data_IF_627773145926
#
_entry.id   IF_627773145926
#
_cell.length_a   1.000
_cell.length_b   1.000
_cell.length_c   1.000
_cell.angle_alpha   90.00
_cell.angle_beta   90.00
_cell.angle_gamma   90.00
#
_symmetry.space_group_name_H-M   'P 1'
#
loop_
_entity.id
_entity.type
_entity.pdbx_description
1 polymer ?
#
# COMPACT_ATOMS: atom_id res chain seq x y z
N UNK A 1 13.98 11.46 -0.12
CA UNK A 1 12.61 10.33 0.32
C UNK A 1 12.61 10.75 1.11
N UNK A 2 10.74 10.46 1.54
CA UNK A 2 10.32 10.11 3.08
C UNK A 2 9.54 9.01 3.04
N UNK A 3 9.70 8.29 4.08
CA UNK A 3 8.79 6.87 4.32
C UNK A 3 7.57 7.42 5.15
N UNK A 4 6.31 7.03 4.63
CA UNK A 4 5.14 6.63 4.77
C UNK A 4 4.78 5.22 5.03
N UNK A 5 3.74 4.74 6.15
CA UNK A 5 3.17 3.41 6.30
C UNK A 5 2.16 3.33 4.76
N UNK A 6 2.71 2.27 4.29
CA UNK A 6 1.83 1.94 2.88
C UNK A 6 0.25 1.91 3.07
N UNK A 7 -0.02 1.83 4.65
CA UNK A 7 -1.29 1.79 5.17
C UNK A 7 -1.05 2.58 6.24
N UNK A 8 -2.02 3.72 6.84
CA UNK A 8 -1.66 4.47 7.59
C UNK A 8 -2.82 4.82 8.19
N UNK A 9 -3.76 4.52 9.04
CA UNK A 9 -5.17 4.71 9.49
C UNK A 9 -5.25 4.97 11.30
N UNK A 10 -6.38 6.20 11.46
CA UNK A 10 -6.06 6.32 12.36
C UNK A 10 -7.45 5.86 12.41
N UNK A 11 -8.03 5.11 13.41
CA UNK A 11 -9.17 4.52 14.24
C UNK A 11 -9.94 5.45 14.64
N UNK A 12 -11.25 5.68 14.33
CA UNK A 12 -11.99 5.92 15.14
C UNK A 12 -13.35 5.27 15.73
N UNK A 13 -13.95 5.62 17.31
CA UNK A 13 -15.24 4.70 17.47
C UNK A 13 -16.15 5.13 16.95
N UNK A 14 -17.44 3.96 16.95
CA UNK A 14 -18.65 4.64 16.43
C UNK A 14 -19.45 4.32 17.44
N UNK A 15 -19.13 3.66 18.53
CA UNK A 15 -19.72 3.34 19.85
C UNK A 15 -19.74 4.40 20.57
N UNK A 16 -20.45 4.58 21.42
CA UNK A 16 -20.69 4.99 23.05
C UNK A 16 -20.12 4.20 24.50
N UNK A 17 -19.47 4.41 25.10
CA UNK A 17 -19.68 3.39 26.76
C UNK A 17 -18.20 3.95 26.94
N UNK A 18 -17.28 3.47 28.26
CA UNK A 18 -16.04 3.00 28.96
C UNK A 18 -15.67 1.75 27.62
N UNK A 19 -14.49 2.05 27.50
CA UNK A 19 -13.25 1.12 27.21
C UNK A 19 -12.71 0.14 28.32
N UNK A 20 -13.44 -1.10 27.95
CA UNK A 20 -12.88 -2.41 28.42
C UNK A 20 -11.92 -3.16 28.22
N UNK A 21 -11.43 -3.12 26.59
CA UNK A 21 -10.08 -3.39 26.02
C UNK A 21 -9.21 -2.71 25.02
N UNK A 22 -7.99 -2.61 25.18
CA UNK A 22 -7.63 -2.02 24.04
C UNK A 22 -6.04 -2.26 23.95
N UNK A 23 -5.48 -2.40 22.89
CA UNK A 23 -4.52 -3.05 22.37
C UNK A 23 -3.05 -2.12 22.49
N UNK A 24 -1.94 -2.54 22.51
CA UNK A 24 -1.03 -1.81 23.48
C UNK A 24 -0.02 -1.49 22.12
N UNK A 25 0.46 -0.16 22.21
CA UNK A 25 2.00 0.36 21.60
C UNK A 25 2.64 -0.90 21.24
N UNK A 26 3.40 -0.91 20.02
CA UNK A 26 4.35 -1.98 19.11
C UNK A 26 3.54 -2.91 18.83
N UNK A 27 2.31 -3.59 19.58
CA UNK A 27 1.23 -4.67 19.10
C UNK A 27 1.31 -5.51 17.47
N UNK A 28 1.65 -6.02 17.09
CA UNK A 28 1.40 -6.78 15.94
C UNK A 28 0.01 -7.36 15.93
N UNK A 29 -0.76 -7.22 14.83
CA UNK A 29 -2.13 -7.25 14.39
C UNK A 29 -2.83 -7.79 13.14
N UNK A 30 -3.59 -8.97 12.89
CA UNK A 30 -3.99 -9.27 11.22
C UNK A 30 -5.00 -8.29 11.75
N UNK A 31 -5.46 -8.49 9.99
CA UNK A 31 -6.82 -7.73 9.35
C UNK A 31 -7.88 -8.71 10.55
N UNK A 32 -8.94 -7.89 10.74
CA UNK A 32 -9.88 -8.39 11.58
C UNK A 32 -9.83 -8.12 12.76
N UNK A 33 -8.36 -8.72 13.67
CA UNK A 33 -8.00 -8.72 14.93
C UNK A 33 -8.97 -7.36 15.63
N UNK A 34 -9.30 -7.62 17.14
CA UNK A 34 -9.98 -6.83 17.72
C UNK A 34 -8.64 -6.16 18.79
N UNK A 35 -8.74 -4.70 18.87
CA UNK A 35 -7.96 -3.28 19.03
C UNK A 35 -8.48 -2.60 20.21
N UNK A 36 -9.67 -2.64 19.90
CA UNK A 36 -10.19 -2.15 21.34
C UNK A 36 -11.70 -2.41 21.25
N UNK A 37 -12.20 -2.36 22.43
CA UNK A 37 -13.48 -2.97 23.17
C UNK A 37 -13.96 -2.01 23.70
N UNK A 38 -15.31 -1.58 23.64
CA UNK A 38 -16.16 -0.44 24.30
C UNK A 38 -17.54 -1.49 24.46
N UNK A 39 -17.81 -1.62 26.16
CA UNK A 39 -18.99 -2.15 26.30
C UNK A 39 -19.50 -2.55 25.66
N UNK A 40 -18.73 -4.10 25.03
CA UNK A 40 -19.16 -5.11 23.70
C UNK A 40 -20.40 -5.57 24.09
N UNK A 41 -20.18 -6.15 25.52
CA UNK A 41 -20.86 -7.25 26.32
C UNK A 41 -22.31 -6.94 26.32
N UNK A 42 -22.78 -5.19 27.17
CA UNK A 42 -24.03 -4.94 26.87
C UNK A 42 -24.93 -4.70 25.36
N UNK A 43 -23.97 -4.60 24.32
CA UNK A 43 -24.70 -4.37 22.95
C UNK A 43 -24.74 -5.86 22.57
N UNK A 44 -24.01 -7.00 22.53
CA UNK A 44 -23.78 -8.49 22.47
C UNK A 44 -25.61 -8.52 23.34
N UNK A 45 -25.73 -8.71 24.73
CA UNK A 45 -26.97 -8.84 25.21
C UNK A 45 -27.76 -8.30 24.33
N UNK A 46 -27.72 -7.04 23.94
CA UNK A 46 -29.05 -6.32 23.02
C UNK A 46 -29.38 -6.56 22.00
N UNK A 47 -28.13 -7.27 21.05
CA UNK A 47 -28.06 -8.04 19.94
C UNK A 47 -28.58 -9.31 19.72
N UNK A 48 -28.20 -10.04 20.77
CA UNK A 48 -29.04 -11.69 21.32
C UNK A 48 -30.56 -11.10 21.80
N UNK A 49 -30.80 -10.40 22.69
CA UNK A 49 -32.38 -10.61 22.79
C UNK A 49 -33.33 -9.98 21.34
N UNK A 50 -33.05 -8.91 20.55
CA UNK A 50 -33.44 -9.10 19.47
C UNK A 50 -33.30 -10.17 18.76
N UNK A 51 -32.18 -10.88 18.43
CA UNK A 51 -32.44 -12.70 17.91
C UNK A 51 -33.16 -13.39 18.55
N UNK A 52 -33.28 -13.19 19.51
CA UNK A 52 -34.60 -14.36 20.12
C UNK A 52 -36.21 -13.78 19.81
N UNK A 53 -36.03 -12.36 19.91
CA UNK A 53 -37.37 -11.77 18.93
C UNK A 53 -37.86 -12.52 17.25
N UNK A 54 -36.84 -12.74 16.93
CA UNK A 54 -36.55 -13.35 15.13
C UNK A 54 -36.99 -14.43 15.30
N UNK A 55 -36.47 -15.10 16.52
CA UNK A 55 -36.82 -16.61 16.27
C UNK A 55 -38.71 -16.69 17.02
N UNK A 56 -38.89 -16.33 17.96
CA UNK A 56 -40.05 -16.21 18.68
C UNK A 56 -41.34 -15.59 17.24
N UNK A 57 -40.84 -14.76 16.02
CA UNK A 57 -41.96 -14.27 15.35
C UNK A 57 -41.84 -15.29 13.78
N UNK A 58 -40.40 -15.71 14.04
CA UNK A 58 -40.45 -16.89 12.81
C UNK A 58 -41.44 -18.05 13.34
N UNK A 59 -41.27 -18.72 14.69
CA UNK A 59 -41.88 -19.77 15.07
C UNK A 59 -44.04 -19.45 15.22
N UNK A 60 -43.68 -18.20 15.70
CA UNK A 60 -44.81 -17.54 15.04
C UNK A 60 -45.57 -18.07 13.82
N UNK A 61 -45.05 -17.44 12.69
CA UNK A 61 -45.08 -17.73 11.59
C UNK A 61 -45.01 -18.60 11.19
N UNK A 62 -44.65 -19.57 11.06
CA UNK A 62 -44.66 -20.78 10.65
C UNK A 62 -45.97 -21.64 11.39
N UNK A 63 -46.27 -21.51 12.58
CA UNK A 63 -48.01 -21.85 13.00
C UNK A 63 -48.53 -21.33 12.43
N UNK A 64 -48.83 -19.60 11.76
CA UNK A 64 -49.77 -19.28 11.25
C UNK A 64 -49.66 -19.85 9.80
N UNK A 65 -48.87 -20.11 9.37
CA UNK A 65 -48.90 -20.37 8.21
C UNK A 65 -49.36 -22.60 8.19
N UNK A 66 -49.28 -23.34 8.65
CA UNK A 66 -49.61 -24.22 8.95
C UNK A 66 -51.14 -24.24 9.41
N UNK A 67 -52.00 -23.23 9.60
CA UNK A 67 -53.18 -22.77 9.83
C UNK A 67 -53.90 -22.16 8.69
N UNK A 68 -53.18 -21.46 8.14
CA UNK A 68 -53.47 -20.95 6.57
C UNK A 68 -53.58 -22.73 5.73
N UNK A 69 -52.58 -23.29 5.65
CA UNK A 69 -52.92 -24.02 4.69
C UNK A 69 -53.84 -25.17 5.42
N UNK A 70 -54.14 -25.12 6.40
CA UNK A 70 -55.39 -25.76 6.88
C UNK A 70 -56.65 -25.61 6.43
N UNK A 71 -56.71 -23.98 6.43
CA UNK A 71 -57.88 -23.82 6.41
C UNK A 71 -58.31 -23.32 4.89
N UNK A 72 -57.27 -23.49 4.19
CA UNK A 72 -57.13 -23.14 2.64
C UNK A 72 -57.44 -24.81 2.26
N UNK A 73 -57.26 -25.90 2.95
CA UNK A 73 -57.93 -27.54 2.20
C UNK A 73 -59.29 -27.63 2.64
N UNK A 74 -59.93 -26.73 4.03
CA UNK A 74 -60.90 -26.83 3.99
C UNK A 74 -62.00 -26.14 3.23
N UNK A 75 -60.97 -24.80 2.66
CA UNK A 75 -62.56 -23.94 1.71
C UNK A 75 -62.39 -25.03 0.35
N UNK A 76 -60.85 -25.38 0.04
CA UNK A 76 -61.08 -26.21 -0.81
C UNK A 76 -62.03 -27.54 -0.84
N UNK A 77 -62.11 -28.07 0.31
CA UNK A 77 -63.32 -29.03 0.11
C UNK A 77 -64.72 -28.55 0.86
N UNK A 78 -64.89 -27.37 0.48
CA UNK A 78 -65.84 -26.84 0.81
C UNK A 78 -66.74 -26.30 1.90
N UNK A 79 -66.05 -27.02 3.25
CA UNK A 79 -66.27 -26.85 4.50
C UNK A 79 -66.44 -25.23 4.90
N UNK A 80 -65.87 -24.64 4.54
CA UNK A 80 -65.41 -23.35 4.95
C UNK A 80 -66.05 -22.25 3.47
N UNK A 81 -65.96 -20.90 4.22
CA UNK A 81 -66.50 -19.92 3.60
C UNK A 81 -65.40 -18.96 2.95
N UNK A 82 -64.85 -18.25 1.98
CA UNK A 82 -63.62 -17.61 1.55
C UNK A 82 -63.22 -16.66 2.44
N UNK A 83 -64.31 -16.00 2.86
CA UNK A 83 -63.94 -15.26 4.24
C UNK A 83 -63.04 -15.69 5.55
N UNK A 84 -63.26 -16.89 5.77
CA UNK A 84 -62.83 -17.50 6.81
C UNK A 84 -60.89 -17.38 6.07
N UNK A 85 -60.99 -17.88 5.13
CA UNK A 85 -59.52 -17.55 4.12
C UNK A 85 -58.88 -16.52 3.89
N UNK A 86 -59.57 -15.32 3.63
CA UNK A 86 -58.90 -14.40 3.80
C UNK A 86 -58.62 -13.57 4.55
N UNK A 87 -58.97 -13.73 5.92
CA UNK A 87 -59.03 -13.39 7.57
C UNK A 87 -57.70 -14.11 7.66
N UNK A 88 -57.27 -15.47 7.48
CA UNK A 88 -56.46 -16.44 7.92
C UNK A 88 -55.16 -15.56 7.46
N UNK A 89 -55.20 -15.31 5.85
CA UNK A 89 -54.51 -14.87 5.03
C UNK A 89 -53.92 -13.30 5.59
N UNK A 90 -54.73 -12.18 6.16
CA UNK A 90 -54.51 -11.52 6.41
C UNK A 90 -53.59 -10.84 7.61
N UNK A 91 -53.96 -12.28 8.55
CA UNK A 91 -53.03 -12.49 9.85
C UNK A 91 -51.74 -13.12 9.54
N UNK A 92 -51.93 -14.00 8.64
CA UNK A 92 -50.47 -14.33 8.18
C UNK A 92 -49.61 -13.31 7.59
N UNK A 93 -50.02 -12.41 6.97
CA UNK A 93 -49.44 -11.17 6.34
C UNK A 93 -48.89 -10.59 7.53
N UNK A 94 -49.91 -10.32 8.43
CA UNK A 94 -49.17 -9.15 9.32
C UNK A 94 -48.32 -9.97 9.94
N UNK A 95 -48.08 -11.61 10.67
CA UNK A 95 -46.88 -11.85 10.92
C UNK A 95 -45.57 -11.84 10.25
N UNK A 96 -45.43 -11.59 8.77
CA UNK A 96 -44.75 -11.75 8.01
C UNK A 96 -43.90 -10.46 8.34
N UNK A 97 -44.98 -9.36 8.08
CA UNK A 97 -44.63 -7.95 8.39
C UNK A 97 -43.54 -7.56 9.69
N UNK A 98 -44.36 -8.28 10.87
CA UNK A 98 -43.76 -8.18 11.98
C UNK A 98 -42.55 -8.97 11.92
N UNK A 99 -42.42 -9.70 11.50
CA UNK A 99 -40.67 -10.55 11.25
C UNK A 99 -39.83 -9.74 10.88
N UNK A 100 -40.33 -9.26 9.61
CA UNK A 100 -39.17 -7.89 9.08
C UNK A 100 -38.71 -7.40 9.78
N UNK A 101 -39.97 -6.63 10.61
CA UNK A 101 -39.46 -5.68 11.60
C UNK A 101 -38.37 -6.12 12.69
N UNK A 102 -38.89 -7.06 13.18
CA UNK A 102 -37.85 -7.86 14.25
C UNK A 102 -36.32 -8.40 13.73
N UNK A 103 -36.33 -8.71 12.21
CA UNK A 103 -35.30 -9.06 11.98
C UNK A 103 -34.46 -7.56 11.10
N UNK A 104 -34.95 -6.79 11.13
CA UNK A 104 -34.60 -5.31 11.02
C UNK A 104 -33.99 -4.66 12.38
N UNK A 105 -34.32 -4.89 13.09
CA UNK A 105 -34.00 -4.27 14.79
C UNK A 105 -32.83 -4.96 14.95
N UNK A 106 -32.85 -6.37 14.56
CA UNK A 106 -31.93 -7.80 15.22
C UNK A 106 -30.65 -7.17 14.16
N UNK A 107 -30.67 -6.62 13.17
CA UNK A 107 -29.49 -6.23 12.00
C UNK A 107 -28.91 -4.68 12.72
N UNK A 108 -29.55 -4.13 13.50
CA UNK A 108 -29.47 -2.85 14.22
C UNK A 108 -28.91 -3.13 15.45
N UNK A 109 -29.17 -4.00 16.15
CA UNK A 109 -28.47 -4.55 17.56
C UNK A 109 -27.33 -4.98 16.71
N UNK A 110 -26.77 -6.30 16.24
CA UNK A 110 -26.15 -6.45 15.31
C UNK A 110 -25.16 -5.54 14.84
N UNK A 111 -25.12 -4.34 14.21
CA UNK A 111 -24.38 -3.49 13.67
C UNK A 111 -23.58 -2.91 15.06
N UNK A 112 -24.91 -2.77 16.01
CA UNK A 112 -24.01 -1.40 17.18
C UNK A 112 -22.76 -2.19 18.15
N UNK A 113 -23.16 -3.50 17.97
CA UNK A 113 -22.05 -4.54 18.97
C UNK A 113 -21.34 -4.54 17.99
N UNK A 114 -21.17 -5.03 16.64
CA UNK A 114 -19.94 -5.26 15.84
C UNK A 114 -18.99 -3.12 16.08
N UNK A 115 -19.85 -2.47 15.78
CA UNK A 115 -19.01 -0.79 15.92
C UNK A 115 -18.70 -0.82 17.26
N UNK A 116 -18.68 -1.33 18.47
CA UNK A 116 -18.75 -1.30 19.38
C UNK A 116 -16.98 -1.87 20.12
N UNK A 117 -16.80 -2.53 18.82
CA UNK A 117 -15.61 -3.29 18.34
C UNK A 117 -14.71 -2.89 17.50
N UNK A 118 -13.28 -2.29 18.12
CA UNK A 118 -12.79 -1.60 17.36
C UNK A 118 -11.61 -2.87 16.34
N UNK A 119 -12.38 -3.11 15.38
CA UNK A 119 -11.20 -3.98 14.67
C UNK A 119 -10.41 -3.33 13.70
N UNK A 120 -8.61 -4.47 13.16
CA UNK A 120 -7.87 -3.87 12.94
C UNK A 120 -8.16 -4.43 10.68
N UNK A 121 -8.56 -2.75 10.68
CA UNK A 121 -8.53 -3.26 8.84
C UNK A 121 -7.99 -3.63 8.45
N UNK A 122 -6.47 -3.76 8.55
CA UNK A 122 -5.44 -4.05 8.17
C UNK A 122 -4.46 -4.90 8.95
N UNK A 123 -4.02 -5.72 8.19
CA UNK A 123 -2.76 -6.27 8.90
C UNK A 123 -1.49 -5.12 9.06
N UNK A 124 -1.23 -5.16 10.01
CA UNK A 124 -0.10 -3.97 10.88
C UNK A 124 0.83 -3.94 12.36
N UNK A 125 0.95 -2.83 12.96
CA UNK A 125 1.19 -2.79 13.95
C UNK A 125 0.71 -1.36 14.59
N UNK A 126 0.50 -1.12 16.20
CA UNK A 126 -0.27 0.31 16.68
C UNK A 126 0.58 0.72 16.66
N UNK A 127 0.71 1.52 16.14
CA UNK A 127 1.57 3.12 15.94
C UNK A 127 1.46 3.95 17.14
N UNK A 128 0.83 3.87 17.88
CA UNK A 128 0.12 4.97 18.50
C UNK A 128 -1.55 4.85 19.68
N UNK A 129 -1.71 4.84 20.40
CA UNK A 129 -2.52 4.95 21.49
C UNK A 129 -3.42 6.23 22.36
N UNK A 130 -4.46 6.50 21.53
CA UNK A 130 -5.02 7.69 21.72
C UNK A 130 -6.56 7.73 23.08
N UNK A 131 -6.33 6.22 23.93
CA UNK A 131 -7.39 6.21 24.54
C UNK A 131 -7.23 5.26 25.73
N UNK A 132 -7.55 5.37 26.89
CA UNK A 132 -7.03 4.45 27.83
C UNK A 132 -8.05 3.61 28.16
N UNK A 133 -8.16 2.13 28.92
CA UNK A 133 -8.19 1.65 29.14
C UNK A 133 -9.37 2.13 30.72
N UNK A 134 -11.03 2.26 30.91
CA UNK A 134 -11.65 3.00 31.69
C UNK A 134 -11.99 3.86 31.50
N UNK A 135 -11.53 4.74 30.01
CA UNK A 135 -11.96 5.83 29.69
C UNK A 135 -13.27 5.64 28.96
N UNK A 136 -14.18 7.11 28.83
CA UNK A 136 -15.53 6.60 28.54
C UNK A 136 -15.19 7.23 27.16
N UNK A 137 -15.54 6.89 26.60
CA UNK A 137 -15.58 7.29 24.54
C UNK A 137 -16.97 7.85 24.02
N UNK A 138 -17.14 8.39 23.34
CA UNK A 138 -18.19 8.79 22.08
C UNK A 138 -18.28 8.08 20.65
N UNK A 139 -18.62 8.69 19.59
CA UNK A 139 -18.69 8.76 18.44
C UNK A 139 -18.17 9.61 17.86
N UNK A 140 -16.80 8.93 16.98
CA UNK A 140 -15.78 9.89 16.62
C UNK A 140 -14.35 10.28 17.18
N UNK A 141 -14.66 9.61 18.66
CA UNK A 141 -13.17 9.74 19.40
C UNK A 141 -11.82 8.65 18.88
N UNK A 142 -10.47 9.70 18.28
CA UNK A 142 -10.09 8.51 17.78
C UNK A 142 -9.39 7.67 18.97
N UNK A 143 -8.98 6.67 18.57
CA UNK A 143 -8.59 5.40 19.36
C UNK A 143 -7.14 5.05 19.59
N UNK A 144 -6.60 4.57 17.83
CA UNK A 144 -5.31 4.14 17.90
C UNK A 144 -5.22 4.33 16.25
N UNK A 145 -4.00 4.63 16.71
CA UNK A 145 -3.10 4.54 15.21
C UNK A 145 -2.58 3.33 14.79
N UNK A 146 -3.25 2.77 13.47
CA UNK A 146 -2.68 1.52 13.07
C UNK A 146 -1.81 1.96 11.80
N UNK A 147 -0.98 1.09 11.63
CA UNK A 147 0.42 1.78 10.28
C UNK A 147 0.98 -0.06 9.92
N UNK A 148 1.04 -0.33 8.35
CA UNK A 148 1.17 -1.33 7.68
C UNK A 148 2.96 -1.31 7.97
N UNK A 149 3.44 -1.76 8.85
CA UNK A 149 5.11 -1.67 8.57
C UNK A 149 5.72 -3.00 7.55
N UNK A 150 4.89 -3.45 7.43
CA UNK A 150 6.20 -4.95 5.98
C UNK A 150 6.53 -4.57 4.72
N UNK A 151 5.50 -3.26 4.34
CA UNK A 151 6.39 -2.16 3.57
C UNK A 151 6.14 -0.54 3.41
N UNK A 152 6.84 -0.36 2.99
CA UNK A 152 6.38 1.24 3.37
C UNK A 152 6.60 2.14 1.68
N UNK A 153 5.49 3.50 2.10
CA UNK A 153 5.81 3.78 0.69
C UNK A 153 6.76 5.11 0.67
N UNK A 154 8.02 5.39 -0.29
CA UNK A 154 9.16 6.37 -0.26
C UNK A 154 8.36 7.04 -1.39
N UNK A 155 8.00 8.66 -0.60
CA UNK A 155 7.76 9.71 -1.79
C UNK A 155 8.93 10.42 -2.03
N UNK A 156 9.44 10.91 -3.29
CA UNK A 156 10.43 11.30 -3.70
C UNK A 156 10.39 12.31 -5.04
N UNK A 157 11.37 13.50 -5.31
CA UNK A 157 10.80 14.02 -6.19
C UNK A 157 12.26 14.02 -7.50
N UNK A 158 11.62 13.91 -8.46
CA UNK A 158 12.27 13.57 -9.93
C UNK A 158 12.61 14.93 -10.74
N UNK A 159 13.63 15.95 -10.82
CA UNK A 159 13.81 17.05 -12.11
C UNK A 159 13.01 16.50 -13.41
N UNK A 160 12.11 17.32 -14.26
CA UNK A 160 11.37 17.00 -15.27
C UNK A 160 12.11 16.80 -16.18
N UNK A 161 13.34 17.04 -16.49
CA UNK A 161 14.39 16.48 -17.49
C UNK A 161 14.55 14.45 -17.28
N UNK A 162 14.72 14.02 -16.15
CA UNK A 162 15.19 13.10 -15.58
C UNK A 162 13.89 12.56 -15.91
N UNK A 163 12.64 12.81 -15.41
CA UNK A 163 11.17 12.02 -14.99
C UNK A 163 10.77 11.39 -16.18
N UNK A 164 11.22 11.21 -17.14
CA UNK A 164 11.12 10.83 -18.65
C UNK A 164 10.89 9.44 -18.90
N UNK A 165 11.76 9.14 -17.81
CA UNK A 165 12.57 7.70 -18.16
C UNK A 165 11.89 6.58 -17.00
N UNK A 166 11.09 7.68 -15.93
CA UNK A 166 10.10 7.27 -14.76
C UNK A 166 9.10 6.84 -14.99
N UNK A 167 9.16 5.23 -15.05
CA UNK A 167 7.56 4.52 -15.16
C UNK A 167 7.05 3.52 -13.39
N UNK A 168 6.17 3.24 -13.75
CA UNK A 168 5.36 2.71 -12.75
C UNK A 168 6.54 1.12 -12.78
N UNK A 169 6.66 -0.12 -12.03
CA UNK A 169 7.61 -1.15 -12.03
C UNK A 169 8.82 -0.64 -12.25
N UNK A 170 9.82 0.52 -12.60
CA UNK A 170 11.04 0.74 -12.52
C UNK A 170 11.44 0.43 -10.95
N UNK A 171 12.72 -0.67 -11.01
CA UNK A 171 13.50 -1.00 -9.98
C UNK A 171 14.23 0.52 -9.16
N UNK A 172 13.94 0.09 -7.98
CA UNK A 172 14.66 1.30 -6.93
C UNK A 172 15.18 1.02 -5.88
N UNK A 173 16.32 1.61 -5.31
CA UNK A 173 17.37 0.70 -4.31
C UNK A 173 17.25 2.08 -3.20
N UNK A 174 16.28 1.73 -1.88
CA UNK A 174 16.31 2.81 -1.42
C UNK A 174 17.28 2.77 0.19
N UNK A 175 18.38 3.79 0.60
CA UNK A 175 18.39 3.28 1.62
C UNK A 175 18.42 4.71 2.73
N UNK A 176 19.09 4.70 3.59
CA UNK A 176 18.97 5.54 4.52
C UNK A 176 20.04 6.18 5.06
N UNK A 177 20.10 7.64 5.09
CA UNK A 177 21.60 8.68 5.22
C UNK A 177 22.22 7.76 6.32
N UNK A 178 21.88 7.04 7.48
CA UNK A 178 22.46 7.18 8.32
C UNK A 178 23.69 5.56 8.13
N UNK A 179 22.60 4.97 7.34
CA UNK A 179 22.89 3.65 7.08
C UNK A 179 23.24 3.14 5.40
N UNK A 180 23.71 3.73 4.74
CA UNK A 180 23.97 4.07 2.81
C UNK A 180 24.43 2.16 2.88
N UNK A 181 25.49 1.32 3.66
CA UNK A 181 25.21 -0.11 3.51
C UNK A 181 24.32 -1.23 2.87
N UNK A 182 23.48 -0.63 3.80
CA UNK A 182 21.87 -1.48 3.88
C UNK A 182 20.80 -0.63 2.43
N UNK A 183 20.81 -1.70 1.50
CA UNK A 183 20.16 -1.05 0.64
C UNK A 183 18.10 -1.89 0.69
N UNK A 184 17.55 -1.35 1.19
CA UNK A 184 15.77 -1.96 0.54
C UNK A 184 15.85 -1.72 -0.57
N UNK A 185 14.75 -2.91 -1.20
CA UNK A 185 14.65 -2.86 -2.57
C UNK A 185 12.99 -2.64 -2.85
N UNK A 186 12.76 -1.96 -3.60
CA UNK A 186 11.52 -1.28 -4.11
C UNK A 186 10.67 -1.24 -5.43
N UNK A 187 10.01 -0.75 -5.73
CA UNK A 187 9.58 -0.07 -7.31
C UNK A 187 8.97 0.53 -7.20
N UNK A 188 8.98 1.52 -8.47
CA UNK A 188 8.02 2.55 -8.29
C UNK A 188 6.37 2.02 -8.92
N UNK A 189 5.64 2.39 -7.92
CA UNK A 189 4.31 2.56 -7.28
C UNK A 189 3.06 3.42 -8.72
N UNK A 190 3.58 4.78 -8.44
CA UNK A 190 3.01 5.59 -9.01
C UNK A 190 4.26 6.61 -9.49
N UNK A 191 3.95 7.22 -10.36
CA UNK A 191 3.96 9.08 -10.98
C UNK A 191 3.34 10.13 -11.18
N UNK A 192 3.65 11.02 -10.59
CA UNK A 192 2.71 12.15 -10.59
C UNK A 192 2.28 12.56 -12.14
N UNK A 193 1.24 12.79 -12.82
CA UNK A 193 0.90 13.11 -14.25
C UNK A 193 1.47 14.65 -14.14
N UNK A 194 1.02 15.45 -12.96
CA UNK A 194 1.61 17.36 -13.43
C UNK A 194 2.56 17.14 -12.60
N UNK A 195 3.55 18.50 -13.20
CA UNK A 195 4.82 18.63 -12.59
C UNK A 195 4.52 20.08 -11.73
N UNK A 196 5.12 19.74 -10.33
CA UNK A 196 5.21 20.80 -9.66
C UNK A 196 5.79 22.12 -10.32
N UNK A 197 5.20 23.32 -10.41
CA UNK A 197 5.63 24.36 -11.51
C UNK A 197 6.51 25.53 -11.19
N UNK A 198 6.35 24.93 -9.29
CA UNK A 198 7.45 25.91 -8.61
C UNK A 198 8.66 25.28 -8.65
N UNK A 199 8.80 23.90 -8.66
CA UNK A 199 10.38 23.09 -8.24
C UNK A 199 10.75 22.66 -9.55
N UNK A 200 9.86 22.45 -10.19
CA UNK A 200 10.10 22.03 -11.71
C UNK A 200 10.68 20.17 -11.87
N UNK A 201 9.89 19.86 -10.86
CA UNK A 201 9.95 18.28 -10.67
C UNK A 201 8.59 17.31 -10.34
N UNK A 202 8.73 16.19 -10.85
CA UNK A 202 7.34 15.33 -10.77
C UNK A 202 7.73 14.31 -9.49
N UNK A 203 6.39 14.49 -8.62
CA UNK A 203 6.26 13.70 -7.74
C UNK A 203 6.39 11.99 -8.13
N UNK A 204 6.75 10.86 -7.50
CA UNK A 204 6.84 10.02 -7.66
C UNK A 204 6.68 9.09 -6.31
N UNK A 205 6.19 7.66 -6.33
CA UNK A 205 5.67 6.85 -4.97
C UNK A 205 7.07 5.42 -5.02
N UNK A 206 7.41 4.71 -4.31
CA UNK A 206 8.33 3.92 -3.77
C UNK A 206 7.34 3.01 -3.30
N UNK A 207 7.08 1.75 -3.63
CA UNK A 207 6.74 0.45 -2.61
C UNK A 207 8.32 0.07 -2.06
N UNK A 208 8.72 0.34 -0.94
CA UNK A 208 9.59 -0.54 -0.12
C UNK A 208 9.48 -1.52 0.64
N UNK A 209 10.16 -2.71 0.22
CA UNK A 209 9.86 -3.81 1.17
C UNK A 209 10.99 -3.53 2.50
N UNK A 210 9.72 -3.86 3.84
CA UNK A 210 10.99 -3.62 4.75
C UNK A 210 11.52 -4.96 5.54
N UNK A 211 11.87 -6.01 4.78
CA UNK A 211 12.16 -7.35 5.53
C UNK A 211 12.94 -7.07 6.72
N UNK A 212 11.99 -7.22 8.25
CA UNK A 212 12.59 -7.43 9.25
C UNK A 212 12.30 -6.21 10.12
N UNK A 213 11.53 -4.98 9.56
CA UNK A 213 10.39 -3.54 10.35
C UNK A 213 11.75 -3.02 10.53
N UNK A 214 12.70 -2.92 10.52
CA UNK A 214 14.19 -1.36 10.80
C UNK A 214 13.17 -0.41 10.32
N UNK A 215 13.10 -0.29 8.91
CA UNK A 215 12.48 1.28 8.56
C UNK A 215 11.08 1.28 9.03
N UNK A 216 11.22 2.78 9.71
CA UNK A 216 10.28 2.97 10.26
C UNK A 216 9.29 4.38 9.79
N UNK A 217 8.18 4.75 9.30
CA UNK A 217 7.24 5.76 9.24
C UNK A 217 8.14 7.14 9.53
N UNK A 218 8.33 7.87 9.01
CA UNK A 218 9.01 9.18 8.94
C UNK A 218 10.42 9.32 8.91
N UNK A 219 10.99 8.05 8.80
CA UNK A 219 12.48 8.09 8.72
C UNK A 219 12.61 8.50 7.17
N UNK A 220 14.31 9.04 6.87
CA UNK A 220 14.20 9.78 5.64
C UNK A 220 15.69 9.40 4.91
N UNK A 221 15.59 9.02 3.33
CA UNK A 221 16.85 8.38 3.04
C UNK A 221 16.57 9.00 1.49
N UNK A 222 17.79 7.57 0.66
CA UNK A 222 17.57 8.71 -0.33
C UNK A 222 17.10 7.00 -1.31
N UNK A 223 17.05 7.63 -2.54
CA UNK A 223 16.18 6.60 -3.89
C UNK A 223 17.47 6.41 -4.70
N UNK A 224 18.09 4.98 -5.06
CA UNK A 224 18.25 5.19 -6.41
C UNK A 224 17.76 4.55 -7.42
N UNK A 225 17.34 5.26 -8.78
CA UNK A 225 16.27 4.82 -9.94
C UNK A 225 17.76 3.60 -10.30
N UNK A 226 17.16 2.56 -10.62
CA UNK A 226 18.04 1.66 -11.21
C UNK A 226 17.14 1.84 -13.32
N UNK A 227 17.80 2.42 -13.51
CA UNK A 227 16.95 3.21 -15.39
C UNK A 227 17.86 1.58 -16.11
N UNK A 228 18.86 1.41 -16.32
CA UNK A 228 19.29 0.87 -17.43
C UNK A 228 20.26 -0.39 -16.83
N UNK A 229 20.17 -1.48 -17.16
CA UNK A 229 21.19 -2.38 -16.79
C UNK A 229 21.72 -3.03 -17.95
N UNK A 230 23.23 -2.30 -17.86
CA UNK A 230 24.39 -2.74 -19.53
C UNK A 230 24.62 -4.46 -18.93
N UNK A 231 24.37 -5.31 -19.63
CA UNK A 231 25.34 -6.67 -19.44
C UNK A 231 26.80 -6.90 -19.77
N UNK A 232 26.80 -5.22 -20.54
CA UNK A 232 28.44 -5.77 -21.46
C UNK A 232 29.00 -4.16 -22.15
N UNK A 233 29.26 -3.29 -20.86
CA UNK A 233 29.43 -2.06 -21.47
C UNK A 233 30.69 -1.84 -21.03
N UNK A 234 32.07 -0.81 -22.34
CA UNK A 234 32.80 -0.48 -21.97
C UNK A 234 33.02 1.18 -20.93
N UNK A 235 33.85 0.81 -20.10
CA UNK A 235 33.40 1.95 -18.82
C UNK A 235 35.08 2.30 -19.28
N UNK A 236 35.32 3.60 -18.93
CA UNK A 236 36.99 4.27 -18.79
C UNK A 236 36.77 5.23 -18.13
N UNK A 237 37.68 5.83 -17.67
CA UNK A 237 38.20 7.17 -16.56
C UNK A 237 37.91 8.43 -17.45
N UNK A 238 37.20 9.15 -17.00
CA UNK A 238 36.96 10.57 -17.90
C UNK A 238 38.12 11.30 -18.37
N UNK A 239 39.76 10.85 -17.07
CA UNK A 239 40.65 11.28 -17.87
C UNK A 239 41.42 10.77 -18.89
N UNK A 240 40.79 9.72 -19.65
CA UNK A 240 41.03 9.10 -20.93
C UNK A 240 40.75 9.51 -22.23
N UNK A 241 39.42 10.15 -21.97
CA UNK A 241 38.61 10.78 -23.19
C UNK A 241 38.91 12.13 -23.57
N UNK A 242 39.49 12.28 -24.56
CA UNK A 242 40.26 14.19 -25.11
C UNK A 242 38.66 14.56 -25.86
N UNK A 243 38.53 15.80 -25.45
CA UNK A 243 37.34 16.31 -25.60
C UNK A 243 37.72 17.29 -26.54
N UNK A 244 37.22 17.55 -27.98
CA UNK A 244 37.34 18.38 -29.22
C UNK A 244 36.21 18.54 -29.58
N UNK A 245 36.47 20.12 -30.39
CA UNK A 245 35.41 20.62 -31.10
C UNK A 245 34.61 19.88 -32.03
N UNK A 246 35.20 18.78 -32.24
CA UNK A 246 34.50 17.88 -33.23
C UNK A 246 34.04 16.85 -32.72
N UNK A 247 33.63 16.71 -31.28
CA UNK A 247 33.64 15.26 -30.48
C UNK A 247 34.58 14.92 -29.53
N UNK A 248 34.01 13.80 -29.30
CA UNK A 248 35.22 12.78 -28.17
C UNK A 248 36.28 11.88 -28.75
N UNK A 249 37.30 12.11 -28.35
CA UNK A 249 38.24 10.57 -28.55
C UNK A 249 38.94 10.15 -27.55
N UNK A 250 38.69 8.80 -27.53
CA UNK A 250 39.98 8.01 -26.81
C UNK A 250 41.43 7.93 -27.48
N UNK A 251 42.27 7.67 -26.54
CA UNK A 251 43.77 7.50 -27.24
C UNK A 251 43.59 6.23 -26.94
N UNK A 252 44.13 4.74 -28.13
CA UNK A 252 44.16 3.80 -27.64
C UNK A 252 45.44 3.69 -28.05
N UNK A 253 46.49 2.32 -27.38
CA UNK A 253 47.69 1.38 -28.31
C UNK A 253 47.07 0.28 -28.84
N UNK A 254 47.56 0.51 -30.22
CA UNK A 254 47.57 -0.10 -31.61
C UNK A 254 48.93 -0.39 -31.72
N UNK A 255 49.34 -1.90 -32.03
CA UNK A 255 51.13 -2.15 -32.48
C UNK A 255 52.31 -0.66 -31.78
N UNK A 256 52.20 -0.88 -30.52
CA UNK A 256 53.46 0.45 -29.90
C UNK A 256 52.82 1.75 -30.23
N UNK A 257 51.84 1.88 -30.85
CA UNK A 257 51.48 3.48 -31.10
C UNK A 257 50.06 3.87 -30.59
N UNK A 258 49.76 5.16 -30.80
CA UNK A 258 48.95 5.80 -30.10
C UNK A 258 47.80 5.91 -31.45
N UNK A 259 46.42 5.81 -31.04
CA UNK A 259 45.96 5.96 -32.26
C UNK A 259 44.16 6.40 -31.97
N UNK A 260 43.38 7.67 -32.48
CA UNK A 260 42.90 8.28 -32.05
C UNK A 260 41.22 7.95 -32.50
N UNK A 261 40.57 7.09 -31.79
CA UNK A 261 39.45 6.53 -32.34
C UNK A 261 38.16 7.72 -31.74
N UNK A 262 37.39 7.94 -32.28
CA UNK A 262 36.11 8.47 -31.66
C UNK A 262 35.06 8.04 -30.77
N UNK A 263 34.82 8.55 -30.24
CA UNK A 263 33.58 7.74 -28.82
C UNK A 263 32.45 8.55 -28.93
N UNK A 264 31.27 7.33 -28.73
CA UNK A 264 30.38 7.91 -28.09
C UNK A 264 30.32 7.37 -27.33
N UNK A 265 29.89 8.96 -26.06
CA UNK A 265 29.13 8.60 -24.74
C UNK A 265 28.35 7.94 -24.22
N UNK A 266 28.10 7.15 -22.96
CA UNK A 266 26.36 7.73 -22.38
C UNK A 266 26.82 7.97 -21.05
N UNK A 267 26.19 7.60 -20.29
CA UNK A 267 26.24 8.09 -18.72
C UNK A 267 27.30 8.48 -17.82
N UNK A 268 27.45 9.20 -17.46
CA UNK A 268 29.02 9.62 -16.25
C UNK A 268 28.11 9.39 -14.90
N UNK A 269 29.16 8.40 -14.26
CA UNK A 269 29.37 8.23 -12.88
C UNK A 269 30.15 8.24 -12.16
N UNK A 270 30.61 10.05 -11.20
CA UNK A 270 31.70 9.98 -10.80
C UNK A 270 33.09 10.78 -11.67
N UNK A 271 34.12 9.82 -11.78
CA UNK A 271 35.16 9.58 -12.56
C UNK A 271 34.99 8.36 -13.80
N UNK A 272 33.99 7.72 -13.98
CA UNK A 272 33.40 6.69 -14.82
C UNK A 272 32.80 7.03 -15.63
N UNK A 273 33.15 6.48 -17.42
CA UNK A 273 31.99 7.36 -18.49
C UNK A 273 31.76 5.99 -19.11
N UNK A 274 30.47 5.62 -19.44
CA UNK A 274 30.45 4.88 -20.21
C UNK A 274 30.67 5.20 -21.56
N UNK A 275 31.17 3.94 -22.48
CA UNK A 275 31.93 4.19 -24.02
C UNK A 275 30.18 3.64 -24.49
N UNK A 276 29.57 4.37 -25.46
CA UNK A 276 28.10 3.78 -26.41
C UNK A 276 28.91 2.56 -27.21
N UNK A 277 29.63 3.05 -28.03
CA UNK A 277 30.26 3.07 -29.60
C UNK A 277 32.29 3.49 -29.41
N UNK A 278 32.41 2.98 -30.31
CA UNK A 278 33.91 3.69 -30.69
C UNK A 278 35.20 2.89 -30.00
N UNK A 279 35.19 1.31 -28.46
CA UNK A 279 35.89 0.80 -27.97
C UNK A 279 35.58 -0.22 -27.74
N UNK A 280 36.36 -1.39 -27.64
CA UNK A 280 36.24 -2.67 -27.52
C UNK A 280 36.79 -3.16 -25.78
N UNK A 281 36.23 -4.23 -25.27
CA UNK A 281 36.53 -4.75 -24.53
C UNK A 281 38.35 -5.30 -25.08
N UNK A 282 39.09 -4.93 -24.17
CA UNK A 282 40.46 -5.63 -24.50
C UNK A 282 41.09 -4.38 -24.66
N UNK A 283 40.56 -3.00 -25.92
CA UNK A 283 41.16 -1.91 -26.10
C UNK A 283 42.14 -1.42 -24.81
N UNK A 284 43.68 -0.95 -25.24
CA UNK A 284 44.73 -0.90 -23.88
C UNK A 284 44.15 0.97 -24.07
N UNK A 285 44.11 1.98 -23.40
CA UNK A 285 43.59 3.17 -23.02
C UNK A 285 44.97 3.97 -22.54
N UNK A 286 45.13 5.32 -22.92
CA UNK A 286 45.99 6.18 -22.34
C UNK A 286 45.55 6.94 -21.60
N UNK A 287 45.73 6.94 -20.32
CA UNK A 287 45.26 7.74 -19.12
C UNK A 287 45.74 9.02 -18.51
N UNK A 288 47.34 8.27 -18.85
CA UNK A 288 48.48 9.67 -18.43
C UNK A 288 48.76 10.22 -19.46
N UNK A 289 48.49 11.70 -20.00
CA UNK A 289 49.42 12.46 -21.11
C UNK A 289 48.41 12.28 -22.71
N UNK A 290 47.05 11.15 -22.40
CA UNK A 290 46.21 11.19 -23.30
C UNK A 290 46.25 12.76 -24.60
N UNK A 291 46.11 14.28 -23.45
CA UNK A 291 46.15 15.22 -24.24
C UNK A 291 47.48 15.19 -24.86
N UNK A 292 48.64 15.06 -24.42
CA UNK A 292 49.77 15.13 -25.58
C UNK A 292 50.25 13.94 -26.52
N UNK A 293 49.51 13.44 -26.85
CA UNK A 293 49.74 12.42 -27.65
C UNK A 293 49.09 12.49 -29.26
N UNK A 294 49.72 12.09 -30.76
CA UNK A 294 48.88 12.66 -31.86
C UNK A 294 49.13 11.23 -32.32
N UNK A 295 47.75 11.65 -33.02
CA UNK A 295 48.11 9.90 -34.07
C UNK A 295 49.00 9.38 -34.58
N UNK A 296 49.26 8.17 -34.43
CA UNK A 296 50.91 7.31 -34.65
C UNK A 296 51.98 7.72 -33.55
N UNK A 297 51.76 8.46 -32.87
CA UNK A 297 52.94 8.96 -31.42
C UNK A 297 53.11 7.46 -30.53
N UNK A 298 54.70 6.70 -30.70
CA UNK A 298 55.07 5.80 -30.09
C UNK A 298 54.72 6.35 -28.86
N UNK A 299 54.24 5.06 -28.13
CA UNK A 299 54.13 5.29 -26.36
C UNK A 299 54.87 3.70 -25.96
N UNK A 300 55.45 4.48 -24.85
CA UNK A 300 56.02 3.29 -24.26
C UNK A 300 55.41 2.49 -22.60
N UNK A 301 55.02 1.00 -22.86
CA UNK A 301 53.78 0.62 -21.40
C UNK A 301 54.94 0.94 -20.55
#
# INVERSE_FOLDING_TARGET
>A
ADLRGFEDAVLVTTAAGVVSTVAEVGRGVAAGQGLCDIESERYKVQYEAAKSAVEANKAAQDAAKGELDRTKANVDAGSLGKAALDGVKAQYAGLIAQGKGAEAQALAAKKQWDDSRCLAPFSGVVATRMINRWESVGPGTPTLRLVRNDRLEANFTVPENEARELKVGVPVEFYQLDEPNQVYKGNVSSVDLAADVRNRTIGAKVIVSNVGGKLRPGMVGRARLLRKKYTSAVVVSSAALLRQENGVRAAIVKDGKASLVEVELGSAQGDSVLVRSGLKVGDKLIVQGAFRVSEGTRVKE
#
